data_IF_864867185970
#
_entry.id   IF_864867185970
#
_cell.length_a   1.000
_cell.length_b   1.000
_cell.length_c   1.000
_cell.angle_alpha   90.00
_cell.angle_beta   90.00
_cell.angle_gamma   90.00
#
_symmetry.space_group_name_H-M   'P 1'
#
loop_
_entity.id
_entity.type
_entity.pdbx_description
1 polymer ?
#
# COMPACT_ATOMS: atom_id res chain seq x y z
N UNK A 1 8.05 -6.42 -10.83
CA UNK A 1 7.81 -5.71 -11.98
C UNK A 1 8.64 -4.48 -11.47
N UNK A 2 10.15 -3.90 -12.36
CA UNK A 2 11.04 -2.89 -11.93
C UNK A 2 10.90 -2.05 -12.14
N UNK A 3 9.91 -1.28 -11.51
CA UNK A 3 10.14 0.52 -11.91
C UNK A 3 11.81 0.60 -12.17
N UNK A 4 11.81 1.66 -13.48
CA UNK A 4 12.94 2.03 -13.33
C UNK A 4 12.89 3.15 -12.83
N UNK A 5 14.58 4.18 -12.16
CA UNK A 5 14.76 4.50 -11.00
C UNK A 5 14.14 6.26 -11.90
N UNK A 6 13.98 6.16 -13.19
CA UNK A 6 13.72 7.56 -14.19
C UNK A 6 11.94 7.33 -14.06
N UNK A 7 11.59 6.25 -14.30
CA UNK A 7 9.68 6.15 -14.36
C UNK A 7 9.14 6.32 -12.61
N UNK A 8 9.95 6.12 -11.76
CA UNK A 8 9.63 5.87 -10.28
C UNK A 8 9.63 7.39 -9.88
N UNK A 9 10.71 8.57 -10.63
CA UNK A 9 11.24 9.79 -10.35
C UNK A 9 9.96 10.83 -10.91
N UNK A 10 9.94 10.43 -12.38
CA UNK A 10 8.33 11.16 -12.60
C UNK A 10 6.76 10.72 -12.20
N UNK A 11 6.57 10.07 -12.03
CA UNK A 11 5.71 9.37 -10.81
C UNK A 11 5.47 9.90 -9.40
N UNK A 12 6.23 10.24 -8.94
CA UNK A 12 6.92 10.72 -7.76
C UNK A 12 6.64 12.28 -7.34
N UNK A 13 7.40 12.92 -8.97
CA UNK A 13 6.96 14.06 -9.02
C UNK A 13 5.77 15.10 -9.15
N UNK A 14 4.47 13.72 -10.26
CA UNK A 14 3.52 14.03 -10.15
C UNK A 14 2.49 14.17 -9.27
N UNK A 15 2.65 13.14 -8.49
CA UNK A 15 1.69 12.51 -7.56
C UNK A 15 1.92 13.73 -6.02
N UNK A 16 3.51 14.39 -6.19
CA UNK A 16 4.05 15.25 -5.32
C UNK A 16 3.35 16.78 -5.42
N UNK A 17 3.01 17.18 -6.48
CA UNK A 17 2.63 17.93 -6.86
C UNK A 17 0.61 17.83 -6.60
N UNK A 18 0.54 16.90 -7.01
CA UNK A 18 -1.08 16.95 -6.54
C UNK A 18 -1.46 16.83 -5.02
N UNK A 19 -0.36 16.09 -4.93
CA UNK A 19 -0.80 15.26 -2.98
C UNK A 19 -0.61 16.77 -2.14
N UNK A 20 0.58 17.36 -2.15
CA UNK A 20 1.10 18.87 -1.64
C UNK A 20 0.58 19.38 -1.70
N UNK A 21 0.01 19.67 -2.77
CA UNK A 21 -1.61 21.01 -3.11
C UNK A 21 -2.44 20.94 -2.07
N UNK A 22 -3.06 19.44 -2.39
CA UNK A 22 -4.39 19.19 -1.78
C UNK A 22 -4.37 19.11 -0.28
N UNK A 23 -3.06 18.79 0.53
CA UNK A 23 -2.60 18.75 2.20
C UNK A 23 -2.30 20.21 2.54
N UNK A 24 -1.77 21.26 1.36
CA UNK A 24 -0.98 22.63 1.95
C UNK A 24 0.26 21.80 2.38
N UNK A 25 0.81 21.28 1.93
CA UNK A 25 2.07 20.26 2.20
C UNK A 25 3.29 20.83 1.23
N UNK A 26 3.19 21.77 0.26
CA UNK A 26 4.26 22.16 -0.31
C UNK A 26 5.90 21.84 -0.57
N UNK A 27 6.67 20.84 -1.40
CA UNK A 27 8.19 20.63 -0.67
C UNK A 27 8.21 20.29 0.40
N UNK A 28 7.44 19.92 1.37
CA UNK A 28 7.53 18.78 2.76
C UNK A 28 7.36 17.09 2.35
N UNK A 29 7.02 16.86 0.72
CA UNK A 29 6.97 15.63 1.00
C UNK A 29 8.03 14.58 0.26
N UNK A 30 8.14 13.50 0.97
CA UNK A 30 9.29 12.34 0.41
C UNK A 30 8.70 11.15 0.06
N UNK A 31 9.26 10.75 -1.29
CA UNK A 31 8.90 9.74 -1.65
C UNK A 31 10.20 8.34 -1.70
N UNK A 32 9.69 7.48 -0.89
CA UNK A 32 10.46 6.67 -0.39
C UNK A 32 10.21 5.34 -1.71
N UNK A 33 10.63 4.75 -2.61
CA UNK A 33 10.62 3.88 -2.98
C UNK A 33 10.49 2.27 -2.12
N UNK A 34 9.98 1.50 -2.54
CA UNK A 34 9.85 0.19 -1.68
C UNK A 34 10.31 -0.99 -2.53
N UNK A 35 11.53 -1.73 -1.69
CA UNK A 35 12.22 -2.29 -2.79
C UNK A 35 12.36 -3.66 -2.12
N UNK A 36 11.85 -4.02 -1.21
CA UNK A 36 11.79 -5.00 -0.16
C UNK A 36 10.40 -6.13 -0.53
N UNK A 37 9.54 -5.61 -1.31
CA UNK A 37 8.42 -6.24 -1.63
C UNK A 37 8.21 -6.46 -3.61
N UNK A 38 8.49 -7.48 -3.24
CA UNK A 38 8.15 -8.33 -5.21
C UNK A 38 7.16 -9.21 -5.06
N UNK A 39 6.20 -9.00 -5.90
CA UNK A 39 5.37 -10.11 -6.02
C UNK A 39 6.18 -11.32 -6.86
N UNK A 40 5.35 -12.83 -6.46
CA UNK A 40 5.93 -13.15 -6.74
C UNK A 40 5.14 -14.35 -7.97
N UNK A 41 3.86 -13.72 -8.46
CA UNK A 41 2.77 -14.44 -9.35
C UNK A 41 2.78 -13.39 -10.06
N UNK A 42 1.31 -13.43 -10.86
CA UNK A 42 1.13 -12.36 -11.92
C UNK A 42 -0.44 -11.85 -11.34
N UNK A 43 -0.98 -11.91 -10.20
CA UNK A 43 -2.23 -11.81 -9.50
C UNK A 43 -2.36 -10.58 -8.47
N UNK A 44 -1.24 -10.84 -7.86
CA UNK A 44 -1.19 -10.83 -5.79
C UNK A 44 -0.89 -8.86 -5.82
N UNK A 45 -0.39 -8.31 -6.71
CA UNK A 45 0.04 -6.86 -6.66
C UNK A 45 -1.24 -6.23 -5.72
N UNK A 46 -1.80 -6.07 -5.50
CA UNK A 46 -3.33 -5.35 -4.75
C UNK A 46 -3.15 -5.89 -3.72
N UNK A 47 -3.00 -6.81 -3.07
CA UNK A 47 -2.97 -7.89 -1.94
C UNK A 47 -1.32 -7.03 -0.73
N UNK A 48 -0.23 -6.99 -1.80
CA UNK A 48 0.90 -6.54 -0.99
C UNK A 48 1.09 -5.45 -1.10
N UNK A 49 0.19 -4.33 -2.11
CA UNK A 49 -0.36 -2.82 -2.00
C UNK A 49 -0.32 -2.75 -0.41
N UNK A 50 -1.49 -3.45 -0.02
CA UNK A 50 -2.69 -3.17 1.06
C UNK A 50 -1.60 -4.33 2.41
N UNK A 51 -0.77 -5.11 2.69
CA UNK A 51 0.12 -5.51 3.40
C UNK A 51 1.30 -4.54 3.94
N UNK A 52 1.92 -4.08 2.66
CA UNK A 52 2.98 -3.10 2.95
C UNK A 52 2.21 -1.88 3.77
N UNK A 53 0.76 -1.38 2.99
CA UNK A 53 0.44 -0.28 3.68
C UNK A 53 0.33 -0.53 5.25
N UNK A 54 -0.38 -1.58 6.21
CA UNK A 54 -0.59 -2.13 7.41
C UNK A 54 0.64 -2.41 7.81
N UNK A 55 1.61 -2.31 7.48
CA UNK A 55 3.23 -2.90 8.16
C UNK A 55 3.44 -1.41 8.39
N UNK A 56 3.65 -0.42 7.64
CA UNK A 56 4.33 0.77 7.46
C UNK A 56 3.40 1.68 8.07
N UNK A 57 1.96 1.25 8.54
CA UNK A 57 1.00 1.94 9.59
C UNK A 57 1.34 1.62 10.95
N UNK A 58 1.53 0.35 11.24
CA UNK A 58 1.85 -0.30 12.67
C UNK A 58 3.42 -0.28 12.78
N UNK A 59 4.24 0.28 11.96
CA UNK A 59 5.68 -0.10 11.79
C UNK A 59 6.38 -1.09 12.16
N UNK A 60 5.74 -2.17 11.54
CA UNK A 60 6.18 -3.30 11.53
C UNK A 60 7.60 -3.23 10.23
N UNK A 61 8.16 -4.21 10.58
CA UNK A 61 9.13 -4.67 9.48
C UNK A 61 8.68 -6.24 8.74
N UNK A 62 9.01 -6.37 7.36
CA UNK A 62 8.98 -6.77 6.37
C UNK A 62 9.49 -8.68 6.62
N UNK A 63 9.06 -9.17 6.24
CA UNK A 63 9.51 -10.85 6.51
C UNK A 63 8.71 -11.93 5.12
N UNK A 64 9.79 -12.36 4.46
CA UNK A 64 9.61 -12.69 3.26
C UNK A 64 8.88 -14.19 3.82
N UNK A 65 8.48 -14.87 4.82
CA UNK A 65 7.75 -15.96 5.40
C UNK A 65 6.18 -15.27 4.91
N UNK A 66 6.05 -13.78 5.31
CA UNK A 66 4.65 -13.69 4.85
C UNK A 66 3.95 -13.62 3.25
N UNK A 67 5.03 -14.06 2.48
CA UNK A 67 4.35 -14.67 0.94
C UNK A 67 3.92 -16.15 0.94
N UNK A 68 4.11 -17.16 2.12
CA UNK A 68 3.52 -18.13 2.73
C UNK A 68 1.89 -17.65 2.99
N UNK A 69 1.77 -16.86 3.79
CA UNK A 69 0.40 -16.09 4.15
C UNK A 69 -0.42 -15.97 2.76
N UNK A 70 0.04 -15.59 1.79
CA UNK A 70 -0.89 -15.22 0.69
C UNK A 70 -2.52 -15.69 0.87
N UNK A 71 -2.78 -16.46 0.70
CA UNK A 71 -4.56 -17.15 0.84
C UNK A 71 -4.88 -17.04 1.56
N UNK A 72 -4.09 -16.62 3.32
CA UNK A 72 -4.45 -16.15 4.47
C UNK A 72 -5.09 -14.34 4.44
N UNK A 73 -3.60 -13.97 3.79
CA UNK A 73 -4.36 -12.69 3.74
C UNK A 73 -5.27 -12.11 2.77
N UNK A 74 -5.32 -12.64 1.45
CA UNK A 74 -6.66 -12.62 0.58
C UNK A 74 -7.88 -12.50 1.50
N UNK A 75 -8.17 -13.94 2.33
CA UNK A 75 -9.13 -14.47 3.07
C UNK A 75 -9.47 -12.91 4.38
N UNK A 76 -8.36 -12.28 4.80
CA UNK A 76 -8.56 -11.48 6.28
C UNK A 76 -8.69 -10.61 5.27
N UNK A 77 -8.66 -9.70 4.59
CA UNK A 77 -8.84 -8.45 4.20
C UNK A 77 -10.18 -8.45 3.31
N UNK A 78 -10.78 -10.17 2.95
CA UNK A 78 -12.13 -9.98 2.24
C UNK A 78 -12.74 -9.80 3.61
N UNK A 79 -12.55 -10.43 4.70
CA UNK A 79 -13.55 -10.25 6.04
C UNK A 79 -13.25 -9.32 6.50
N UNK A 80 -12.42 -8.40 6.36
CA UNK A 80 -12.03 -7.31 7.30
C UNK A 80 -13.25 -5.86 6.32
N UNK A 81 -13.23 -6.14 4.92
CA UNK A 81 -14.18 -5.14 4.32
C UNK A 81 -15.46 -5.94 4.68
N UNK A 82 -16.03 -6.69 4.73
CA UNK A 82 -17.33 -7.69 4.68
C UNK A 82 -17.67 -7.43 6.18
N UNK A 83 -16.80 -7.33 7.91
CA UNK A 83 -16.99 -6.36 8.49
C UNK A 83 -17.33 -5.43 8.39
N UNK A 84 -16.71 -4.19 7.98
CA UNK A 84 -17.14 -3.00 7.47
C UNK A 84 -18.11 -2.58 7.38
N UNK A 85 -18.53 -3.06 5.98
CA UNK A 85 -19.85 -3.56 5.35
C UNK A 85 -20.89 -3.62 5.77
N UNK A 86 -20.67 -4.49 6.72
CA UNK A 86 -21.91 -4.88 7.67
C UNK A 86 -21.98 -3.87 9.13
N UNK A 87 -21.47 -3.45 10.00
CA UNK A 87 -21.44 -2.69 10.82
C UNK A 87 -22.43 -1.47 9.97
N UNK A 88 -23.93 -1.15 10.92
CA UNK A 88 -24.61 -0.09 10.50
C UNK A 88 -23.89 1.03 10.61
N UNK A 89 -24.26 2.06 9.52
CA UNK A 89 -23.78 3.17 9.34
C UNK A 89 -23.82 3.74 10.76
N UNK A 90 -23.18 4.25 12.04
CA UNK A 90 -23.11 5.57 12.75
C UNK A 90 -22.93 6.68 11.88
N UNK A 91 -24.38 7.23 11.51
CA UNK A 91 -24.35 8.44 11.46
C UNK A 91 -25.47 9.02 13.16
N UNK A 92 -24.09 9.17 13.54
CA UNK A 92 -24.58 10.50 14.66
C UNK A 92 -23.50 11.84 14.54
#
# INVERSE_FOLDING_TARGET
>A
MQISPFAFRLVAEQYSKVIEHVLDLEGKLDYKKIDWCEQQDGSSCGIWCIAVLEMLVVGATWNDKIYRLQPYLRMRYLYKVISLLMKPAAWE
#
